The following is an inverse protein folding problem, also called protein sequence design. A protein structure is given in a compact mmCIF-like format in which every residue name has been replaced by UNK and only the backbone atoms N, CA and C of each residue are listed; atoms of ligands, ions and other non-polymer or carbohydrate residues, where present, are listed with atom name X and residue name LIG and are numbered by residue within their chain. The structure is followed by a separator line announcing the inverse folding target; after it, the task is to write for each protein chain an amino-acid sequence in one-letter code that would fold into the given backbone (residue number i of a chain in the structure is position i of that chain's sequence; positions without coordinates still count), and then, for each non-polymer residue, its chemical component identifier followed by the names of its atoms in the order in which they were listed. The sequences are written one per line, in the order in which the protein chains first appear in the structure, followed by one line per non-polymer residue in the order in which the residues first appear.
data_IF_142475541356
#
_entry.id   IF_142475541356
#
_cell.length_a   1.000
_cell.length_b   1.000
_cell.length_c   1.000
_cell.angle_alpha   90.00
_cell.angle_beta   90.00
_cell.angle_gamma   90.00
#
_symmetry.space_group_name_H-M   'P 1'
#
loop_
_entity.id
_entity.type
_entity.pdbx_description
1 polymer ?
#
# COMPACT_ATOMS: atom_id res chain seq x y z
N UNK A 1 13.77 9.32 -17.86
CA UNK A 1 13.62 8.76 -16.53
C UNK A 1 12.47 8.69 -15.77
N UNK A 2 11.46 9.25 -16.14
CA UNK A 2 10.05 9.08 -15.55
C UNK A 2 9.36 7.98 -16.74
N UNK A 3 9.85 7.29 -17.55
CA UNK A 3 8.89 6.54 -18.19
C UNK A 3 8.95 4.76 -17.49
N UNK A 4 9.23 4.75 -16.60
CA UNK A 4 9.47 3.55 -15.95
C UNK A 4 9.12 3.53 -14.10
N UNK A 5 7.81 3.60 -13.86
CA UNK A 5 7.78 3.23 -12.62
C UNK A 5 7.63 1.89 -12.72
N UNK A 6 7.29 1.04 -13.49
CA UNK A 6 7.28 -0.12 -14.08
C UNK A 6 8.81 -0.84 -13.95
N UNK A 7 9.66 -0.15 -14.15
CA UNK A 7 10.79 -0.27 -13.25
C UNK A 7 11.46 0.67 -12.25
N UNK A 8 10.80 1.38 -11.49
CA UNK A 8 10.77 1.93 -9.90
C UNK A 8 10.39 0.57 -9.27
N UNK A 9 9.76 -0.38 -9.50
CA UNK A 9 9.50 -1.37 -9.02
C UNK A 9 10.83 -2.60 -8.53
N UNK A 10 11.95 -1.88 -9.73
CA UNK A 10 13.30 -2.43 -9.66
C UNK A 10 14.51 -1.63 -8.72
N UNK A 11 14.54 -1.99 -7.74
CA UNK A 11 15.60 -1.19 -6.93
C UNK A 11 17.01 -1.97 -7.77
N UNK A 12 18.30 -0.85 -8.11
CA UNK A 12 19.53 -1.16 -8.71
C UNK A 12 20.04 -2.39 -7.41
N UNK A 13 19.32 -2.16 -6.53
CA UNK A 13 19.95 -3.74 -5.67
C UNK A 13 19.24 -4.68 -5.71
N UNK A 14 18.56 -5.04 -6.45
CA UNK A 14 17.73 -6.33 -6.79
C UNK A 14 18.40 -7.19 -7.83
N UNK A 15 19.42 -5.82 -8.45
CA UNK A 15 20.46 -6.56 -9.21
C UNK A 15 21.13 -7.58 -8.60
N UNK A 16 21.65 -6.85 -7.65
CA UNK A 16 22.86 -7.50 -6.57
C UNK A 16 22.42 -8.58 -5.75
N UNK A 17 21.27 -8.99 -5.63
CA UNK A 17 20.82 -10.66 -4.98
C UNK A 17 20.63 -11.17 -5.98
N UNK A 18 21.04 -12.74 -5.40
CA UNK A 18 20.69 -14.01 -6.35
C UNK A 18 19.35 -13.90 -6.52
N UNK A 19 19.00 -14.24 -7.74
CA UNK A 19 17.55 -14.87 -8.27
C UNK A 19 16.53 -15.46 -7.77
N UNK A 20 16.60 -16.22 -6.35
CA UNK A 20 16.10 -16.25 -5.38
C UNK A 20 15.46 -15.11 -4.65
N UNK A 21 16.47 -14.59 -3.87
CA UNK A 21 15.81 -13.64 -3.15
C UNK A 21 15.31 -12.85 -3.63
N UNK A 22 15.84 -12.03 -5.34
CA UNK A 22 15.70 -10.99 -5.89
C UNK A 22 13.79 -11.70 -6.34
N UNK A 23 13.43 -12.64 -6.65
CA UNK A 23 11.59 -13.03 -6.61
C UNK A 23 11.19 -12.32 -4.94
N UNK A 24 11.38 -13.14 -4.78
CA UNK A 24 10.64 -12.68 -3.10
C UNK A 24 10.53 -11.86 -2.48
N UNK A 25 11.77 -10.86 -3.28
CA UNK A 25 11.52 -9.38 -3.02
C UNK A 25 10.25 -8.78 -3.91
N UNK A 26 10.13 -9.04 -5.00
CA UNK A 26 9.41 -8.55 -5.66
C UNK A 26 8.03 -9.03 -5.65
N UNK A 27 7.90 -10.55 -5.22
CA UNK A 27 6.33 -11.00 -4.55
C UNK A 27 6.11 -10.61 -3.51
N UNK A 28 6.77 -10.10 -2.48
CA UNK A 28 6.64 -9.32 -0.82
C UNK A 28 6.17 -7.68 -1.31
N UNK A 29 7.12 -7.53 -2.30
CA UNK A 29 6.23 -6.01 -2.63
C UNK A 29 5.19 -5.55 -3.62
N UNK A 30 5.08 -6.30 -4.04
CA UNK A 30 3.45 -6.81 -4.93
C UNK A 30 2.63 -6.86 -4.09
N UNK A 31 2.39 -8.15 -2.93
CA UNK A 31 1.84 -8.19 -1.55
C UNK A 31 1.43 -7.07 -0.73
N UNK A 32 2.57 -6.62 -0.79
CA UNK A 32 2.63 -5.38 0.35
C UNK A 32 1.50 -3.74 -0.67
N UNK A 33 1.50 -3.65 -1.88
CA UNK A 33 0.68 -3.27 -2.56
C UNK A 33 -0.28 -3.28 -2.37
N UNK A 34 -0.89 -4.51 -2.54
CA UNK A 34 -2.40 -5.33 -2.60
C UNK A 34 -2.71 -4.61 -1.33
N UNK A 35 -2.50 -5.14 -0.19
CA UNK A 35 -2.68 -4.84 0.83
C UNK A 35 -2.44 -3.61 1.22
N UNK A 36 -1.88 -2.40 0.71
CA UNK A 36 -1.83 -0.98 0.88
C UNK A 36 -3.01 -0.34 0.65
N UNK A 37 -3.88 -0.94 -1.09
CA UNK A 37 -4.63 -0.40 -1.54
C UNK A 37 -6.11 -0.93 -0.73
N UNK A 38 -5.69 -2.27 -0.50
CA UNK A 38 -7.15 -3.22 0.03
C UNK A 38 -7.38 -3.25 1.32
N UNK A 39 -6.37 -3.08 2.42
CA UNK A 39 -6.47 -3.79 3.33
C UNK A 39 -7.92 -2.56 4.00
N UNK A 40 -7.19 -1.64 4.42
CA UNK A 40 -8.46 -0.57 5.07
C UNK A 40 -9.81 -0.34 4.64
N UNK A 41 -9.82 -0.25 2.92
CA UNK A 41 -11.25 -0.19 2.68
C UNK A 41 -12.06 -2.18 2.71
N UNK A 42 -11.44 -2.83 2.88
CA UNK A 42 -12.04 -4.39 2.98
C UNK A 42 -12.60 -4.84 4.07
N UNK A 43 -11.47 -3.74 5.15
CA UNK A 43 -11.76 -3.69 6.68
C UNK A 43 -13.24 -3.32 7.21
N UNK A 44 -13.22 -1.98 6.36
CA UNK A 44 -14.15 -0.68 6.61
C UNK A 44 -15.55 -1.48 6.16
N UNK A 45 -15.65 -2.60 5.04
CA UNK A 45 -16.23 -2.88 4.13
C UNK A 45 -17.41 -4.15 5.38
N UNK A 46 -16.12 -5.05 5.98
CA UNK A 46 -16.79 -5.79 7.25
C UNK A 46 -16.95 -5.39 8.19
N UNK A 47 -16.39 -4.35 9.09
CA UNK A 47 -16.83 -3.65 9.98
C UNK A 47 -18.42 -3.39 9.72
N UNK A 48 -18.70 -2.76 8.86
CA UNK A 48 -19.94 -2.79 8.40
C UNK A 48 -21.00 -3.10 8.04
N UNK A 49 -20.74 -4.63 7.79
CA UNK A 49 -21.38 -5.73 8.11
C UNK A 49 -21.00 -7.22 8.68
N UNK A 50 -20.74 -6.78 10.55
CA UNK A 50 -20.29 -7.87 10.92
C UNK A 50 -21.11 -9.42 10.91
N UNK A 51 -22.22 -9.24 10.12
CA UNK A 51 -22.64 -10.43 9.61
C UNK A 51 -22.46 -11.62 8.23
N UNK A 52 -20.97 -11.11 7.69
CA UNK A 52 -20.33 -11.52 6.93
C UNK A 52 -19.60 -12.31 7.70
N UNK A 53 -18.76 -11.81 8.62
CA UNK A 53 -17.64 -11.86 9.68
C UNK A 53 -17.45 -13.31 10.65
N UNK A 54 -17.33 -14.59 9.75
CA UNK A 54 -17.23 -15.96 10.63
C UNK A 54 -16.67 -15.88 11.72
N UNK A 55 -17.43 -16.45 13.14
CA UNK A 55 -17.31 -16.63 14.81
C UNK A 55 -15.00 -16.03 14.81
N UNK A 56 -14.60 -16.95 13.72
CA UNK A 56 -13.67 -17.49 14.08
C UNK A 56 -12.35 -16.23 13.63
N UNK A 57 -12.81 -15.00 12.75
CA UNK A 57 -12.36 -14.09 12.47
C UNK A 57 -13.05 -13.15 12.62
N UNK A 58 -13.63 -13.04 14.15
CA UNK A 58 -14.37 -11.69 14.88
C UNK A 58 -13.53 -10.77 15.37
N UNK A 59 -12.28 -11.65 15.82
CA UNK A 59 -10.98 -10.46 16.66
C UNK A 59 -10.54 -9.96 15.30
N UNK A 60 -10.89 -9.29 14.26
CA UNK A 60 -10.60 -8.48 13.31
C UNK A 60 -11.75 -7.41 13.43
N UNK A 61 -12.69 -7.47 14.19
CA UNK A 61 -13.75 -6.29 13.77
C UNK A 61 -13.48 -5.45 15.50
N UNK A 62 -14.22 -4.68 15.55
CA UNK A 62 -13.93 -3.58 16.60
C UNK A 62 -14.94 -4.43 17.79
N UNK A 63 -14.55 -4.79 18.36
CA UNK A 63 -14.75 -5.27 19.64
C UNK A 63 -15.18 -3.94 21.07
N UNK A 64 -14.63 -2.51 20.89
CA UNK A 64 -15.10 -1.97 21.70
C UNK A 64 -16.14 -0.80 21.11
N UNK A 65 -16.33 -0.14 22.42
CA UNK A 65 -18.00 1.03 21.73
C UNK A 65 -17.14 2.41 20.93
N UNK A 66 -17.41 1.95 19.63
CA UNK A 66 -17.07 3.09 18.92
C UNK A 66 -17.60 4.44 19.14
N UNK A 67 -16.75 5.43 19.50
CA UNK A 67 -17.08 6.79 19.90
C UNK A 67 -16.85 7.59 18.55
N UNK A 68 -16.07 7.60 17.61
CA UNK A 68 -15.94 8.42 16.83
C UNK A 68 -16.07 7.46 15.28
N UNK A 69 -16.92 7.38 14.36
CA UNK A 69 -16.50 6.86 12.83
C UNK A 69 -16.13 6.09 12.75
N UNK A 70 -15.48 5.00 12.31
CA UNK A 70 -14.68 4.30 11.57
C UNK A 70 -13.85 5.06 10.28
N UNK A 71 -15.06 5.40 9.25
CA UNK A 71 -14.37 6.59 8.32
C UNK A 71 -13.30 7.22 8.95
N UNK A 72 -13.99 7.91 9.77
CA UNK A 72 -13.01 9.66 10.30
C UNK A 72 -11.91 8.97 10.78
N UNK A 73 -11.98 7.93 11.51
CA UNK A 73 -10.72 7.71 12.53
C UNK A 73 -9.32 7.16 11.18
N UNK A 74 -9.79 6.63 10.29
CA UNK A 74 -9.04 6.20 8.87
C UNK A 74 -8.56 7.38 8.43
N UNK A 75 -9.13 8.79 8.44
CA UNK A 75 -9.12 9.74 7.33
C UNK A 75 -8.06 10.58 8.67
N UNK A 76 -8.50 10.68 9.58
CA UNK A 76 -7.64 11.10 10.36
C UNK A 76 -5.96 10.74 10.20
N UNK A 77 -5.84 9.33 10.62
CA UNK A 77 -5.07 8.36 10.62
C UNK A 77 -3.99 8.70 9.76
N UNK A 78 -4.77 8.61 8.22
CA UNK A 78 -3.83 9.26 6.91
C UNK A 78 -3.14 10.26 7.14
N UNK A 79 -4.37 11.46 7.99
CA UNK A 79 -3.56 12.84 7.74
C UNK A 79 -2.15 12.85 8.74
N UNK A 80 -2.49 12.12 9.84
CA UNK A 80 -1.23 11.99 10.70
C UNK A 80 -0.13 11.43 10.19
N UNK A 81 -0.07 10.23 9.69
CA UNK A 81 0.98 9.58 9.16
C UNK A 81 1.66 10.69 7.83
N UNK A 82 0.90 11.65 7.62
CA UNK A 82 1.63 12.18 6.13
C UNK A 82 1.79 13.46 7.05
N UNK A 83 1.55 14.05 8.34
CA UNK A 83 2.24 15.15 9.31
C UNK A 83 3.49 14.52 9.36
N UNK A 84 3.29 13.23 10.15
CA UNK A 84 4.98 12.97 10.56
C UNK A 84 5.91 12.64 9.02
N UNK A 85 5.35 11.92 8.07
CA UNK A 85 6.30 12.31 7.14
C UNK A 85 7.07 13.64 6.41
N UNK A 86 6.23 14.68 7.37
CA UNK A 86 6.56 15.88 6.44
C UNK A 86 8.17 16.58 7.73
N UNK A 87 6.98 16.01 9.16
CA UNK A 87 8.07 16.05 9.79
C UNK A 87 9.11 15.57 10.13
N UNK A 88 9.07 14.39 9.56
CA UNK A 88 10.51 13.63 9.76
C UNK A 88 11.47 14.13 8.74
N UNK A 89 11.27 14.59 7.59
CA UNK A 89 11.58 15.35 6.25
C UNK A 89 12.54 16.71 6.64
N UNK A 90 11.88 17.52 7.63
CA UNK A 90 11.72 18.70 7.84
C UNK A 90 12.30 18.85 8.95
N UNK A 91 12.88 17.93 9.87
CA UNK A 91 13.25 17.81 11.07
C UNK A 91 14.68 17.48 10.92
N UNK A 92 15.83 18.32 11.64
CA UNK A 92 17.46 17.56 11.82
C UNK A 92 17.49 16.38 12.07
N UNK A 93 18.31 15.29 11.12
CA UNK A 93 18.34 13.72 12.22
C UNK A 93 18.31 14.01 13.74
N UNK A 94 19.03 14.52 14.73
CA UNK A 94 18.99 14.70 15.99
C UNK A 94 17.97 14.29 16.60
N UNK A 95 16.92 15.45 15.89
CA UNK A 95 15.39 15.51 16.79
C UNK A 95 14.25 14.36 15.97
N UNK A 96 14.82 13.80 14.88
CA UNK A 96 13.67 13.17 14.18
C UNK A 96 13.50 11.84 15.14
N UNK A 97 14.21 11.07 16.30
CA UNK A 97 14.19 10.20 16.85
C UNK A 97 13.15 10.13 18.34
N UNK A 98 13.71 11.05 18.86
CA UNK A 98 12.57 11.54 19.68
C UNK A 98 11.40 12.12 19.55
N UNK A 99 11.29 13.05 18.06
CA UNK A 99 9.89 13.32 17.50
C UNK A 99 8.98 11.82 16.98
N UNK A 100 9.69 10.81 16.28
CA UNK A 100 8.76 9.53 16.26
C UNK A 100 8.54 8.71 17.53
N UNK A 101 8.90 8.91 18.43
CA UNK A 101 8.40 8.44 19.52
C UNK A 101 7.28 8.59 20.29
N UNK A 102 7.56 10.26 20.34
CA UNK A 102 6.68 11.30 20.91
C UNK A 102 5.76 10.80 19.93
N UNK A 103 5.57 11.39 18.93
CA UNK A 103 4.31 10.83 17.99
C UNK A 103 3.84 9.29 17.85
N UNK A 104 4.52 8.28 18.25
CA UNK A 104 4.12 6.90 18.59
C UNK A 104 3.19 6.99 19.57
N UNK A 105 3.54 7.50 21.17
CA UNK A 105 3.37 7.41 22.16
C UNK A 105 1.83 8.49 21.93
N UNK A 106 1.67 9.30 21.70
CA UNK A 106 0.68 10.30 21.40
C UNK A 106 -0.57 9.66 20.78
N UNK A 107 -0.52 9.13 19.51
CA UNK A 107 -1.23 8.36 18.06
C UNK A 107 -1.17 7.03 18.84
N UNK A 108 -0.60 6.14 19.12
CA UNK A 108 -0.70 4.84 19.78
C UNK A 108 -1.37 4.90 20.77
N UNK A 109 -0.97 5.04 21.98
CA UNK A 109 -1.26 5.06 23.56
C UNK A 109 -2.55 5.59 23.91
N UNK A 110 -2.01 7.64 24.10
CA UNK A 110 -2.78 7.99 24.39
C UNK A 110 -4.42 8.55 23.76
N UNK A 111 -4.02 8.41 21.96
CA UNK A 111 -5.32 8.18 21.04
C UNK A 111 -6.34 7.39 21.37
N UNK A 112 -5.72 5.92 21.78
CA UNK A 112 -6.59 4.93 21.98
C UNK A 112 -7.17 4.96 23.61
N UNK A 113 -6.71 5.39 24.32
CA UNK A 113 -6.77 5.32 25.93
C UNK A 113 -7.98 6.46 26.25
N UNK A 114 -7.79 7.72 25.10
CA UNK A 114 -8.91 8.72 25.13
C UNK A 114 -10.05 8.77 24.27
N UNK A 115 -10.15 7.37 23.49
CA UNK A 115 -11.13 6.81 23.39
C UNK A 115 -11.43 8.00 21.62
N UNK A 116 -10.65 8.35 21.49
CA UNK A 116 -10.34 8.86 19.49
C UNK A 116 -10.14 7.83 18.91
N UNK A 117 -9.72 6.89 18.92
CA UNK A 117 -9.45 5.66 17.78
C UNK A 117 -9.30 4.21 18.65
N UNK A 118 -9.88 3.17 17.71
CA UNK A 118 -10.14 2.08 18.06
C UNK A 118 -8.75 1.50 17.83
N UNK A 119 -8.36 0.49 18.49
CA UNK A 119 -6.67 -0.30 18.47
C UNK A 119 -7.13 -1.30 16.86
N UNK A 120 -7.41 -1.57 16.82
CA UNK A 120 -7.99 -2.20 15.00
C UNK A 120 -7.82 -1.21 13.88
N UNK A 121 -8.48 0.16 14.30
CA UNK A 121 -7.94 1.42 13.56
C UNK A 121 -6.41 1.82 12.92
N UNK A 122 -6.01 1.70 14.41
CA UNK A 122 -4.29 1.89 14.47
C UNK A 122 -3.68 0.84 14.21
N UNK A 123 -3.95 -0.31 14.27
CA UNK A 123 -3.38 -1.88 13.79
C UNK A 123 -3.55 -1.65 12.20
N UNK A 124 -4.59 -1.73 11.66
CA UNK A 124 -4.60 -1.79 10.44
C UNK A 124 -4.16 -0.62 9.63
N UNK A 125 -3.66 0.20 9.51
CA UNK A 125 -3.02 1.85 9.75
C UNK A 125 -1.84 1.70 9.41
N UNK A 126 -1.44 1.07 10.54
CA UNK A 126 0.17 0.86 10.86
C UNK A 126 1.05 -0.46 10.02
N UNK A 127 -0.01 -1.49 9.56
CA UNK A 127 0.18 -2.45 8.69
C UNK A 127 0.35 -1.69 7.30
N UNK A 128 -0.84 -0.87 6.66
CA UNK A 128 -1.00 -0.25 5.68
C UNK A 128 -0.08 1.08 5.54
N UNK A 129 0.60 1.80 6.46
CA UNK A 129 1.83 2.74 6.44
C UNK A 129 3.11 1.88 6.00
N UNK A 130 3.33 0.95 6.83
CA UNK A 130 4.66 -0.25 6.77
C UNK A 130 4.41 -0.94 5.18
N UNK A 131 3.50 -0.61 4.63
CA UNK A 131 3.27 -1.68 3.40
C UNK A 131 4.01 -0.20 2.32
N UNK A 132 3.05 0.94 2.81
CA UNK A 132 3.51 2.67 1.68
C UNK A 132 4.84 2.69 1.70
N UNK A 133 5.31 2.34 3.05
CA UNK A 133 7.22 3.01 3.34
C UNK A 133 8.03 1.59 2.64
N UNK A 134 7.03 0.71 1.82
CA UNK A 134 7.65 -0.77 1.61
C UNK A 134 7.92 -0.63 -0.26
N UNK A 135 7.16 0.60 -0.48
CA UNK A 135 7.44 0.89 -2.24
C UNK A 135 8.72 1.53 -2.05
N UNK A 136 9.17 1.13 -3.85
CA UNK A 136 10.35 1.20 -4.10
C UNK A 136 10.20 3.33 -4.62
N UNK A 137 9.23 3.19 -4.74
CA UNK A 137 9.73 5.32 -4.45
C UNK A 137 8.21 5.95 -3.93
N UNK A 138 8.75 7.24 -3.55
CA UNK A 138 7.61 7.97 -2.60
C UNK A 138 6.40 8.68 -3.53
N UNK A 139 6.57 8.60 -4.70
CA UNK A 139 5.12 8.73 -5.50
C UNK A 139 4.00 7.53 -5.71
N UNK A 140 4.94 6.71 -6.62
CA UNK A 140 3.99 4.87 -5.95
C UNK A 140 3.00 5.28 -4.71
N UNK A 141 3.71 5.70 -3.83
CA UNK A 141 3.40 5.26 -1.90
C UNK A 141 1.86 6.38 -2.19
N UNK A 142 2.61 8.03 -2.88
CA UNK A 142 1.04 8.68 -2.53
C UNK A 142 0.00 8.13 -3.37
N UNK A 143 0.52 7.71 -4.88
CA UNK A 143 -0.68 6.84 -5.98
C UNK A 143 -1.31 5.81 -5.20
N UNK A 144 -1.05 4.92 -4.72
CA UNK A 144 -1.22 4.19 -3.66
C UNK A 144 -2.63 4.52 -2.93
N UNK A 145 -1.80 5.26 -1.80
CA UNK A 145 -2.52 5.93 -0.86
C UNK A 145 -3.96 7.25 -1.52
N UNK A 146 -3.53 7.50 -3.36
CA UNK A 146 -4.89 8.21 -3.64
C UNK A 146 -5.80 7.30 -3.82
N UNK A 147 -5.63 6.32 -4.39
CA UNK A 147 -6.25 4.79 -4.82
C UNK A 147 -7.53 4.59 -3.47
N UNK A 148 -6.62 4.05 -2.60
CA UNK A 148 -7.11 3.75 -1.01
C UNK A 148 -8.29 4.79 -0.52
N UNK A 149 -7.83 6.22 -1.04
CA UNK A 149 -8.60 6.79 -0.13
C UNK A 149 -9.91 6.85 -0.58
N UNK A 150 -9.81 7.11 -2.13
CA UNK A 150 -11.01 7.05 -3.06
C UNK A 150 -11.65 5.67 -2.63
N UNK A 151 -11.22 4.37 -2.38
CA UNK A 151 -12.31 3.35 -2.46
C UNK A 151 -12.85 3.61 -1.13
N UNK A 152 -11.84 4.03 0.15
CA UNK A 152 -12.67 4.19 1.18
C UNK A 152 -13.81 4.92 1.20
N UNK A 153 -13.95 6.43 0.25
CA UNK A 153 -14.83 6.75 0.16
C UNK A 153 -15.82 5.61 -0.56
N UNK A 154 -15.76 4.98 -1.46
CA UNK A 154 -16.94 4.46 -2.35
C UNK A 154 -17.33 3.33 -1.30
N UNK A 155 -16.85 2.76 -0.48
CA UNK A 155 -16.99 1.93 0.26
C UNK A 155 -18.02 2.30 1.27
N UNK A 156 -17.80 3.00 1.95
CA UNK A 156 -18.52 4.36 3.28
C UNK A 156 -19.75 4.17 2.11
N UNK A 157 -19.85 4.96 0.68
CA UNK A 157 -21.52 5.47 0.69
C UNK A 157 -21.67 4.17 -0.25
N UNK A 158 -21.50 3.48 -0.76
CA UNK A 158 -22.18 2.32 -1.72
C UNK A 158 -21.48 0.27 -1.58
N UNK A 159 -20.76 0.54 0.02
CA UNK A 159 -20.50 -0.53 0.46
C UNK A 159 -20.07 -1.71 -0.80
N UNK A 160 -20.25 -3.12 -0.43
CA UNK A 160 -19.89 -4.10 -1.83
C UNK A 160 -19.76 -3.40 -3.08
N UNK A 161 -20.85 -2.52 -3.68
CA UNK A 161 -20.83 -2.28 -5.02
C UNK A 161 -19.80 -0.97 -4.89
N UNK A 162 -18.88 -0.09 -4.28
CA UNK A 162 -18.32 0.91 -3.93
C UNK A 162 -16.97 0.23 -3.76
N UNK A 163 -16.47 -1.51 -3.43
CA UNK A 163 -15.48 -1.53 -3.32
C UNK A 163 -15.28 -2.41 -5.18
N UNK A 164 -16.14 -2.78 -5.65
CA UNK A 164 -16.13 -3.09 -6.94
C UNK A 164 -15.95 -2.04 -7.96
N UNK A 165 -16.26 -1.21 -7.43
CA UNK A 165 -16.09 -0.23 -8.00
C UNK A 165 -14.84 0.74 -8.05
N UNK A 166 -14.39 0.15 -6.84
CA UNK A 166 -12.87 1.04 -6.33
C UNK A 166 -11.91 0.32 -6.96
N UNK A 167 -11.98 -1.38 -7.20
CA UNK A 167 -11.40 -2.02 -7.70
C UNK A 167 -10.65 -1.77 -9.09
N UNK A 168 -12.00 -1.32 -9.95
CA UNK A 168 -12.34 -1.31 -11.46
C UNK A 168 -11.54 0.20 -11.55
N UNK A 169 -11.67 1.53 -10.64
CA UNK A 169 -10.85 2.20 -10.79
C UNK A 169 -9.27 2.11 -10.22
N UNK A 170 -9.16 1.21 -9.97
CA UNK A 170 -7.28 1.49 -9.78
C UNK A 170 -7.22 0.34 -10.75
N UNK A 171 -7.78 -0.07 -11.20
CA UNK A 171 -7.09 -0.78 -12.94
C UNK A 171 -7.68 0.01 -13.96
N UNK A 172 -8.68 0.81 -13.83
CA UNK A 172 -8.50 1.98 -15.02
C UNK A 172 -7.54 2.68 -14.67
N UNK A 173 -7.57 3.34 -13.41
CA UNK A 173 -6.15 4.62 -13.67
C UNK A 173 -5.13 3.76 -14.06
N UNK A 174 -4.46 2.26 -13.83
CA UNK A 174 -3.31 1.54 -13.70
C UNK A 174 -2.93 1.29 -15.50
N UNK A 175 -4.34 1.16 -16.78
CA UNK A 175 -4.82 0.47 -17.80
C UNK A 175 -4.33 2.06 -18.52
N UNK A 176 -5.03 3.47 -17.96
CA UNK A 176 -5.15 4.52 -18.51
C UNK A 176 -3.77 5.09 -18.66
N UNK A 177 -3.05 5.17 -18.31
CA UNK A 177 -1.54 5.23 -17.66
C UNK A 177 -0.71 5.46 -18.75
N UNK A 178 -0.03 6.30 -19.92
CA UNK A 178 0.79 6.11 -20.63
C UNK A 178 1.85 6.54 -20.38
N UNK A 179 3.07 5.47 -20.44
CA UNK A 179 4.28 6.28 -20.38
C UNK A 179 4.67 7.39 -21.23
N UNK A 180 5.53 8.08 -21.26
CA UNK A 180 6.08 9.03 -21.78
C UNK A 180 6.49 8.57 -23.43
N UNK A 181 6.76 7.25 -23.05
CA UNK A 181 7.09 6.29 -24.57
C UNK A 181 6.29 6.00 -24.94
N UNK A 182 5.18 5.97 -24.82
CA UNK A 182 3.90 5.72 -25.79
C UNK A 182 3.59 3.90 -25.74
N UNK A 183 3.86 3.48 -24.77
CA UNK A 183 3.75 1.92 -24.26
C UNK A 183 2.79 2.24 -23.07
N UNK A 184 1.99 0.87 -23.64
CA UNK A 184 0.74 1.20 -22.47
C UNK A 184 1.59 0.86 -21.39
N UNK A 185 1.23 1.36 -20.19
CA UNK A 185 1.72 1.19 -18.08
C UNK A 185 2.01 -0.33 -17.61
N UNK A 186 1.08 -0.87 -18.35
CA UNK A 186 0.24 -2.51 -18.48
C UNK A 186 1.46 -3.70 -19.18
N UNK A 187 2.03 -3.14 -19.96
CA UNK A 187 3.19 -3.99 -21.01
C UNK A 187 4.03 -4.77 -19.81
N UNK A 188 4.00 -6.26 -19.95
CA UNK A 188 4.39 -7.15 -21.08
C UNK A 188 2.29 -7.44 -21.16
N UNK A 189 1.13 -7.28 -19.76
CA UNK A 189 -0.03 -7.64 -19.64
C UNK A 189 -0.86 -7.71 -20.46
N UNK A 190 -0.76 -6.19 -21.41
CA UNK A 190 -1.14 -5.85 -22.84
C UNK A 190 -0.83 -4.88 -23.57
N UNK A 191 -0.34 -5.28 -24.78
CA UNK A 191 -0.40 -7.45 -25.26
C UNK A 191 0.67 -8.02 -24.16
N UNK A 192 -0.12 -8.97 -24.07
CA UNK A 192 -0.11 -10.08 -23.24
C UNK A 192 1.75 -10.81 -24.51
N UNK A 193 2.91 -10.70 -23.38
CA UNK A 193 3.88 -11.51 -23.74
C UNK A 193 4.23 -12.29 -22.51
N UNK A 194 3.93 -13.72 -22.88
CA UNK A 194 4.32 -14.88 -21.76
C UNK A 194 5.59 -14.84 -21.46
N UNK A 195 6.45 -14.93 -22.27
CA UNK A 195 7.78 -14.40 -21.73
C UNK A 195 9.03 -13.75 -21.10
N UNK A 196 7.72 -12.50 -21.79
CA UNK A 196 8.31 -11.06 -20.35
C UNK A 196 7.47 -11.19 -19.15
N UNK A 197 6.47 -11.58 -19.22
CA UNK A 197 5.59 -11.31 -18.07
C UNK A 197 6.13 -12.29 -16.90
N UNK A 198 6.90 -13.48 -17.39
CA UNK A 198 7.83 -14.54 -16.64
C UNK A 198 8.84 -14.07 -15.86
N UNK A 199 9.51 -13.35 -16.95
CA UNK A 199 10.97 -12.15 -16.65
C UNK A 199 10.52 -11.58 -16.10
N UNK A 200 9.12 -11.22 -16.05
CA UNK A 200 9.15 -9.79 -14.63
C UNK A 200 9.06 -10.17 -13.37
N UNK A 201 8.23 -11.29 -13.27
CA UNK A 201 8.01 -11.97 -11.74
C UNK A 201 8.67 -12.93 -11.64
N UNK A 202 9.89 -13.56 -11.80
CA UNK A 202 10.47 -14.83 -11.85
C UNK A 202 11.69 -14.23 -12.28
N UNK A 203 12.92 -13.78 -11.38
CA UNK A 203 14.28 -13.39 -11.67
C UNK A 203 15.04 -14.48 -12.57
N UNK A 204 14.94 -14.61 -14.00
CA UNK A 204 15.73 -15.50 -14.64
C UNK A 204 17.28 -15.24 -14.65
N UNK A 205 17.99 -16.12 -14.61
CA UNK A 205 19.94 -15.61 -14.53
C UNK A 205 19.30 -14.96 -16.12
N UNK A 206 20.10 -14.07 -17.17
CA UNK A 206 20.74 -13.87 -17.79
C UNK A 206 21.35 -15.21 -18.58
N UNK A 207 21.82 -15.45 -19.44
CA UNK A 207 22.52 -16.30 -19.77
C UNK A 207 23.64 -15.29 -20.57
N UNK A 208 24.78 -16.16 -19.22
CA UNK A 208 25.84 -15.24 -19.77
C UNK A 208 27.00 -15.75 -20.97
N UNK A 209 26.39 -15.10 -22.37
CA UNK A 209 27.08 -14.64 -23.90
C UNK A 209 28.17 -13.83 -23.25
N UNK A 210 29.75 -14.92 -22.98
CA UNK A 210 30.70 -14.73 -23.13
C UNK A 210 30.95 -15.24 -24.68
N UNK A 211 30.99 -14.25 -25.13
CA UNK A 211 31.63 -14.22 -26.55
C UNK A 211 32.94 -13.37 -26.47
N UNK A 212 33.46 -14.32 -26.14
CA UNK A 212 35.15 -14.15 -26.50
C UNK A 212 35.11 -14.20 -28.00
N UNK A 213 35.67 -13.56 -28.85
CA UNK A 213 36.39 -13.11 -29.74
C UNK A 213 36.92 -12.25 -30.27
#
# INVERSE_FOLDING_TARGET
AASDVYKRQEEADDFNFSPMIGTYIRLSRFFFTLLTVFLTPVWLLLESNPQWVPEWLKFITISEDITVPVILQLFILELAVDGLKLAAVNTPGMLSTPLSILAGIVVGEYAVESGWFNSESLLYMAVVTVGTYSQASFEMGYALKFIRIVNLILVQFFGRIGLLAGVIFAIVLVCFNRTISGKSYIYPVIPFNSQMFKRKILRVRLPHKIKNN
#
